data_IF_142682475764
#
_entry.id   IF_142682475764
#
_cell.length_a   1.000
_cell.length_b   1.000
_cell.length_c   1.000
_cell.angle_alpha   90.00
_cell.angle_beta   90.00
_cell.angle_gamma   90.00
#
_symmetry.space_group_name_H-M   'P 1'
#
loop_
_entity.id
_entity.type
_entity.pdbx_description
1 polymer ?
#
# COMPACT_ATOMS: atom_id res chain seq x y z
N UNK A 1 -27.92 -36.12 -17.79
CA UNK A 1 -25.98 -34.96 -18.24
C UNK A 1 -26.98 -33.80 -18.00
N UNK A 2 -27.64 -33.23 -18.11
CA UNK A 2 -27.77 -31.97 -16.77
C UNK A 2 -27.16 -31.64 -15.89
N UNK A 3 -28.03 -32.45 -14.23
CA UNK A 3 -27.61 -32.24 -13.48
C UNK A 3 -26.31 -32.81 -13.05
N UNK A 4 -25.53 -33.83 -13.50
CA UNK A 4 -23.90 -33.40 -13.45
C UNK A 4 -23.12 -32.37 -13.99
N UNK A 5 -23.85 -31.67 -14.85
CA UNK A 5 -23.17 -30.34 -15.37
C UNK A 5 -23.28 -29.45 -14.69
N UNK A 6 -24.48 -29.11 -13.83
CA UNK A 6 -24.88 -28.34 -12.65
C UNK A 6 -24.36 -28.88 -11.23
N UNK A 7 -24.27 -29.98 -11.07
CA UNK A 7 -22.93 -30.35 -9.98
C UNK A 7 -21.70 -29.81 -10.22
N UNK A 8 -20.99 -29.55 -11.22
CA UNK A 8 -19.61 -29.49 -11.58
C UNK A 8 -19.43 -27.96 -11.60
N UNK A 9 -20.76 -26.88 -11.89
CA UNK A 9 -20.78 -25.94 -11.81
C UNK A 9 -20.57 -25.36 -10.47
N UNK A 10 -21.46 -26.13 -9.86
CA UNK A 10 -21.58 -25.15 -8.21
C UNK A 10 -20.28 -26.16 -7.25
N UNK A 11 -19.74 -27.08 -7.95
CA UNK A 11 -18.28 -27.22 -7.28
C UNK A 11 -17.41 -26.34 -7.43
N UNK A 12 -17.42 -25.79 -9.02
CA UNK A 12 -16.12 -24.63 -9.03
C UNK A 12 -16.76 -23.65 -8.71
N UNK A 13 -17.87 -22.76 -8.65
CA UNK A 13 -17.86 -21.95 -7.63
C UNK A 13 -18.06 -21.99 -6.72
N UNK A 14 -17.86 -22.77 -5.73
CA UNK A 14 -17.98 -22.97 -4.37
C UNK A 14 -16.26 -23.13 -4.13
N UNK A 15 -15.61 -23.70 -5.06
CA UNK A 15 -13.98 -23.71 -4.95
C UNK A 15 -13.53 -22.14 -5.43
N UNK A 16 -14.20 -21.78 -6.15
CA UNK A 16 -13.82 -20.34 -6.46
C UNK A 16 -13.76 -19.40 -5.09
N UNK A 17 -14.88 -19.21 -4.30
CA UNK A 17 -15.80 -18.63 -3.41
C UNK A 17 -14.78 -19.03 -2.49
N UNK A 18 -14.50 -20.75 -1.74
CA UNK A 18 -13.44 -20.73 -0.76
C UNK A 18 -12.45 -20.21 -0.84
N UNK A 19 -11.37 -19.98 -2.42
CA UNK A 19 -10.19 -19.92 -2.90
C UNK A 19 -10.16 -18.25 -3.04
N UNK A 20 -11.31 -17.76 -2.87
CA UNK A 20 -11.67 -16.07 -2.09
C UNK A 20 -11.39 -15.39 -1.11
N UNK A 21 -11.90 -16.17 -0.35
CA UNK A 21 -12.09 -16.01 0.89
C UNK A 21 -10.83 -15.98 1.57
N UNK A 22 -9.75 -16.74 1.35
CA UNK A 22 -8.08 -16.87 1.67
C UNK A 22 -7.76 -15.55 1.23
N UNK A 23 -8.12 -14.47 0.82
CA UNK A 23 -7.15 -13.54 0.27
C UNK A 23 -7.74 -12.28 1.20
N UNK A 24 -6.47 -11.58 2.16
CA UNK A 24 -7.08 -9.99 2.67
C UNK A 24 -7.47 -8.95 1.91
N UNK A 25 -6.60 -8.68 0.86
CA UNK A 25 -6.84 -7.67 0.05
C UNK A 25 -6.81 -8.31 -1.75
N UNK A 26 -8.01 -8.01 -2.15
CA UNK A 26 -8.15 -8.48 -4.03
C UNK A 26 -8.64 -6.90 -4.35
N UNK A 27 -8.27 -7.21 -5.71
CA UNK A 27 -9.03 -6.61 -6.20
C UNK A 27 -9.82 -7.78 -7.69
N UNK A 28 -11.12 -7.36 -8.60
CA UNK A 28 -11.63 -7.64 -8.84
C UNK A 28 -11.92 -7.15 -10.22
N UNK A 29 -11.30 -7.24 -11.66
CA UNK A 29 -11.43 -5.98 -13.06
C UNK A 29 -11.35 -5.01 -12.52
N UNK A 30 -10.68 -4.34 -11.65
CA UNK A 30 -10.46 -3.16 -11.63
C UNK A 30 -10.02 -2.40 -12.75
N UNK A 31 -10.48 -1.15 -12.97
CA UNK A 31 -10.10 -0.30 -14.09
C UNK A 31 -10.04 1.00 -13.33
N UNK A 32 -8.55 1.43 -13.89
CA UNK A 32 -8.45 2.45 -12.63
C UNK A 32 -8.33 3.70 -14.15
N UNK A 33 -8.42 5.46 -13.82
CA UNK A 33 -8.14 6.33 -15.03
C UNK A 33 -8.40 7.60 -13.87
N UNK A 34 -8.77 8.14 -15.22
CA UNK A 34 -9.20 10.19 -14.68
C UNK A 34 -10.35 10.23 -15.44
N UNK A 35 -10.92 11.18 -15.40
CA UNK A 35 -12.13 11.91 -16.07
C UNK A 35 -13.20 10.71 -16.97
N UNK A 36 -13.29 9.42 -16.48
CA UNK A 36 -13.98 8.61 -16.88
C UNK A 36 -13.24 7.74 -17.94
N UNK A 37 -11.62 8.01 -18.11
CA UNK A 37 -10.70 7.68 -19.39
C UNK A 37 -10.11 6.13 -18.92
N UNK A 38 -9.74 5.29 -18.76
CA UNK A 38 -9.24 3.99 -18.90
C UNK A 38 -7.60 4.28 -18.62
N UNK A 39 -6.63 4.03 -17.87
CA UNK A 39 -5.18 4.11 -18.04
C UNK A 39 -4.88 3.11 -17.73
N UNK A 40 -5.49 2.02 -16.73
CA UNK A 40 -4.96 0.78 -16.33
C UNK A 40 -6.53 -0.44 -16.12
N UNK A 41 -6.42 -1.21 -16.74
CA UNK A 41 -7.47 -1.88 -16.72
C UNK A 41 -7.23 -3.51 -16.52
N UNK A 42 -8.65 -4.25 -15.79
CA UNK A 42 -8.60 -5.27 -16.00
C UNK A 42 -7.23 -5.86 -14.36
N UNK A 43 -7.46 -5.10 -13.56
CA UNK A 43 -6.28 -5.68 -12.70
C UNK A 43 -6.81 -6.36 -11.56
N UNK A 44 -6.41 -7.39 -11.44
CA UNK A 44 -6.44 -8.49 -10.65
C UNK A 44 -5.17 -8.90 -9.67
N UNK A 45 -5.68 -8.08 -8.25
CA UNK A 45 -4.48 -8.45 -7.23
C UNK A 45 -5.21 -9.41 -6.10
N UNK A 46 -4.80 -10.34 -5.92
CA UNK A 46 -4.56 -11.18 -4.29
C UNK A 46 -3.52 -11.34 -3.33
N UNK A 47 -3.96 -10.61 -1.91
CA UNK A 47 -2.69 -10.71 -1.02
C UNK A 47 -3.22 -11.51 0.21
N UNK A 48 -2.45 -12.56 0.66
CA UNK A 48 -2.81 -13.16 2.11
C UNK A 48 -2.40 -11.83 3.00
N UNK A 49 -2.61 -12.04 4.14
CA UNK A 49 -2.43 -10.79 5.43
C UNK A 49 -0.86 -11.35 5.38
N UNK A 50 -0.67 -10.41 5.91
CA UNK A 50 1.10 -10.11 6.45
C UNK A 50 1.89 -10.29 5.03
N UNK A 51 1.62 -10.07 3.73
CA UNK A 51 2.51 -10.26 2.29
C UNK A 51 2.70 -8.70 2.41
N UNK A 52 3.82 -8.74 1.50
CA UNK A 52 4.17 -7.44 0.90
C UNK A 52 4.27 -7.34 -0.87
N UNK A 53 3.25 -6.52 -1.25
CA UNK A 53 3.18 -6.23 -2.69
C UNK A 53 4.08 -5.17 -3.35
N UNK A 54 4.86 -5.23 -4.22
CA UNK A 54 5.44 -3.92 -4.77
C UNK A 54 5.08 -3.64 -6.36
N UNK A 55 4.77 -3.08 -6.34
CA UNK A 55 4.18 -2.27 -7.80
C UNK A 55 5.50 -1.91 -8.48
N UNK A 56 5.94 -2.66 -9.78
CA UNK A 56 7.42 -1.62 -10.80
C UNK A 56 6.92 -1.90 -12.08
N UNK A 57 7.53 -0.71 -12.76
CA UNK A 57 7.49 0.08 -13.93
C UNK A 57 7.96 1.08 -14.42
N UNK A 58 7.66 1.55 -15.79
CA UNK A 58 9.10 2.95 -15.93
C UNK A 58 7.57 3.78 -14.89
N UNK A 59 8.53 5.36 -15.34
CA UNK A 59 8.09 6.37 -14.48
C UNK A 59 6.89 6.77 -15.74
N UNK A 60 5.37 7.22 -14.93
CA UNK A 60 4.22 7.48 -15.62
C UNK A 60 3.57 6.49 -16.14
N UNK A 61 3.52 4.92 -15.55
CA UNK A 61 3.06 3.80 -16.33
C UNK A 61 1.84 3.16 -15.35
N UNK A 62 1.62 4.42 -14.93
CA UNK A 62 0.12 4.72 -13.54
C UNK A 62 0.04 4.01 -12.01
N UNK A 63 1.82 3.39 -11.61
CA UNK A 63 1.59 2.87 -10.28
C UNK A 63 0.57 3.37 -9.40
N UNK A 64 1.02 5.19 -9.41
CA UNK A 64 0.80 5.76 -8.11
C UNK A 64 -1.06 6.22 -8.61
N UNK A 65 -1.16 5.58 -9.81
CA UNK A 65 -3.21 5.86 -9.92
C UNK A 65 -3.39 4.30 -9.90
N UNK A 66 -3.19 3.16 -9.81
CA UNK A 66 -3.50 2.24 -9.07
C UNK A 66 -3.81 2.29 -7.46
N UNK A 67 -2.29 3.29 -6.89
CA UNK A 67 -2.41 3.06 -5.65
C UNK A 67 -3.36 4.06 -4.82
N UNK A 68 -3.85 5.27 -5.35
CA UNK A 68 -4.58 5.88 -5.57
C UNK A 68 -6.27 5.27 -5.37
N UNK A 69 -6.60 4.55 -6.25
CA UNK A 69 -7.90 3.90 -6.47
C UNK A 69 -8.32 3.00 -5.93
N UNK A 70 -7.10 2.62 -5.33
CA UNK A 70 -7.41 1.25 -4.38
C UNK A 70 -7.23 1.94 -3.06
N UNK A 71 -6.89 2.71 -2.71
CA UNK A 71 -7.53 3.41 -1.65
C UNK A 71 -8.44 4.82 -1.35
N UNK A 72 -9.21 4.82 -2.46
CA UNK A 72 -10.13 5.43 -2.69
C UNK A 72 -9.56 6.67 -2.96
N UNK A 73 -9.23 7.40 -2.89
CA UNK A 73 -8.34 9.00 -2.86
C UNK A 73 -8.75 9.32 -4.81
N UNK A 74 -9.01 8.40 -5.51
CA UNK A 74 -9.25 8.51 -7.16
C UNK A 74 -10.97 7.27 -7.08
N UNK A 75 -11.56 7.89 -7.81
CA UNK A 75 -12.21 7.08 -8.20
C UNK A 75 -12.23 6.14 -9.18
N UNK A 76 -12.67 4.46 -9.04
CA UNK A 76 -12.48 3.11 -9.32
C UNK A 76 -13.49 3.65 -10.76
N UNK A 77 -13.29 3.45 -12.17
CA UNK A 77 -14.18 3.70 -13.10
C UNK A 77 -14.87 2.28 -13.43
N UNK A 78 -14.58 1.18 -12.79
CA UNK A 78 -15.09 -0.47 -13.10
C UNK A 78 -14.51 -1.25 -12.06
N UNK A 79 -15.25 -2.15 -11.92
CA UNK A 79 -14.76 -3.77 -10.87
C UNK A 79 -14.61 -3.21 -9.37
N UNK A 80 -13.96 -3.96 -8.89
CA UNK A 80 -14.74 -4.23 -7.20
C UNK A 80 -13.01 -4.06 -6.38
N UNK A 81 -12.68 -3.33 -5.39
CA UNK A 81 -11.59 -3.81 -4.39
C UNK A 81 -12.19 -3.97 -2.88
N UNK A 82 -11.66 -5.24 -2.55
CA UNK A 82 -12.14 -6.12 -1.08
C UNK A 82 -10.98 -6.06 -0.35
N UNK A 83 -11.38 -5.46 0.85
CA UNK A 83 -10.69 -5.67 2.30
C UNK A 83 -11.12 -6.43 3.34
N UNK A 84 -10.56 -7.42 3.10
CA UNK A 84 -11.17 -8.39 4.57
C UNK A 84 -12.24 -9.05 4.09
N UNK A 85 -12.25 -9.94 3.25
CA UNK A 85 -14.28 -10.16 2.40
C UNK A 85 -14.75 -9.27 2.44
N UNK A 86 -15.02 -8.29 2.36
CA UNK A 86 -16.45 -6.92 2.01
C UNK A 86 -15.67 -5.99 1.28
N UNK A 87 -16.95 -6.08 0.54
CA UNK A 87 -16.83 -4.79 -1.01
C UNK A 87 -15.83 -3.35 0.00
N UNK A 88 -15.06 -2.75 -0.26
CA UNK A 88 -14.91 -1.47 -0.10
C UNK A 88 -15.23 -0.64 -0.04
N UNK A 89 -16.57 -0.72 -1.38
CA UNK A 89 -17.35 0.57 -1.38
C UNK A 89 -18.78 0.46 -0.46
N UNK A 90 -18.50 -0.62 0.08
CA UNK A 90 -19.28 -0.46 1.11
C UNK A 90 -18.86 -0.19 2.59
N UNK A 91 -18.12 0.25 2.83
CA UNK A 91 -17.41 0.63 4.08
C UNK A 91 -17.93 1.92 4.31
N UNK A 92 -18.02 2.53 5.25
CA UNK A 92 -17.26 3.91 6.01
C UNK A 92 -16.18 4.49 5.76
N UNK A 93 -16.09 5.68 5.01
CA UNK A 93 -14.43 6.24 5.51
C UNK A 93 -14.13 5.79 7.01
N UNK A 94 -14.55 5.76 8.33
CA UNK A 94 -14.21 5.18 9.18
C UNK A 94 -13.15 4.14 9.38
N UNK A 95 -14.46 2.45 8.73
CA UNK A 95 -13.81 1.16 8.66
C UNK A 95 -13.10 1.56 7.83
N UNK A 96 -13.01 1.91 6.51
CA UNK A 96 -11.50 1.95 5.66
C UNK A 96 -10.29 2.84 6.20
N UNK A 97 -10.59 3.69 7.03
CA UNK A 97 -9.07 4.60 8.30
C UNK A 97 -8.86 3.53 9.25
N UNK A 98 -9.58 3.18 9.69
CA UNK A 98 -9.09 1.78 10.96
C UNK A 98 -8.07 0.52 10.47
N UNK A 99 -8.56 0.64 8.94
CA UNK A 99 -8.13 -0.74 8.61
C UNK A 99 -6.76 -0.28 7.68
N UNK A 100 -6.72 0.91 6.91
CA UNK A 100 -5.97 0.83 5.68
C UNK A 100 -5.45 2.30 6.41
N UNK A 101 -4.23 2.40 6.40
CA UNK A 101 -3.16 3.67 6.09
C UNK A 101 -2.21 4.13 5.08
N UNK A 102 -2.13 5.07 4.46
CA UNK A 102 -1.53 5.88 3.15
C UNK A 102 -0.20 6.76 3.44
N UNK A 103 0.16 6.35 2.72
CA UNK A 103 1.69 7.48 2.57
C UNK A 103 2.22 7.79 0.97
N UNK A 104 1.40 8.93 0.88
CA UNK A 104 1.81 9.21 -0.36
C UNK A 104 2.85 9.83 -0.66
N UNK A 105 3.60 10.36 -1.83
CA UNK A 105 4.09 11.24 -2.14
C UNK A 105 4.19 12.89 -2.30
N UNK A 106 3.05 12.66 -1.67
CA UNK A 106 2.65 14.31 -1.96
C UNK A 106 2.93 15.02 -1.07
N UNK A 107 3.81 16.18 -1.12
CA UNK A 107 4.30 16.97 -0.11
C UNK A 107 3.54 17.58 0.81
N UNK A 108 2.99 16.88 1.98
CA UNK A 108 2.21 17.62 3.27
C UNK A 108 2.92 18.91 3.50
N UNK A 109 2.42 20.18 3.33
CA UNK A 109 2.83 21.35 4.50
C UNK A 109 2.02 21.59 5.22
N UNK A 110 1.92 21.35 6.44
CA UNK A 110 1.34 21.53 7.27
C UNK A 110 1.65 22.20 7.89
N UNK A 111 1.24 23.84 8.08
CA UNK A 111 1.35 25.32 9.11
C UNK A 111 1.60 24.77 10.40
N UNK A 112 2.54 25.07 11.26
CA UNK A 112 2.29 25.12 12.56
C UNK A 112 2.28 23.99 13.01
N UNK A 113 2.90 22.64 13.01
CA UNK A 113 2.83 21.85 13.16
C UNK A 113 3.71 20.54 13.72
N UNK A 114 4.37 20.32 14.93
CA UNK A 114 5.36 19.41 15.14
C UNK A 114 5.15 17.88 14.90
N UNK A 115 6.19 17.60 14.76
CA UNK A 115 6.51 16.25 14.19
C UNK A 115 5.40 15.27 15.10
N UNK A 116 4.95 15.77 16.13
CA UNK A 116 4.52 14.43 17.08
C UNK A 116 2.62 14.83 16.41
N UNK A 117 2.23 16.31 16.71
CA UNK A 117 1.31 16.85 16.04
C UNK A 117 0.68 15.89 14.63
N UNK A 118 1.42 15.69 13.50
CA UNK A 118 1.41 14.93 12.45
C UNK A 118 1.54 13.57 12.82
N UNK A 119 2.13 13.19 13.68
CA UNK A 119 2.02 11.34 14.39
C UNK A 119 0.17 11.33 14.95
N UNK A 120 0.19 12.18 15.09
CA UNK A 120 -1.11 12.43 16.17
C UNK A 120 -2.61 12.51 15.00
N UNK A 121 -2.14 12.90 14.31
CA UNK A 121 -3.21 12.89 13.48
C UNK A 121 -3.86 11.06 12.92
N UNK A 122 -2.81 10.17 13.04
CA UNK A 122 -3.12 8.83 12.89
C UNK A 122 -4.17 8.71 13.86
N UNK A 123 -4.10 8.99 14.96
CA UNK A 123 -5.53 8.43 15.35
C UNK A 123 -6.70 9.03 15.53
N UNK A 124 -6.93 10.36 14.23
CA UNK A 124 -7.72 11.05 13.98
C UNK A 124 -9.48 9.56 13.66
N UNK A 125 -9.23 8.33 13.57
CA UNK A 125 -10.05 7.36 12.97
C UNK A 125 -10.88 6.67 14.14
N UNK A 126 -9.90 7.09 15.12
CA UNK A 126 -10.65 6.51 16.62
C UNK A 126 -11.07 7.90 17.86
N UNK A 127 -10.71 8.71 17.28
CA UNK A 127 -11.57 9.90 18.27
C UNK A 127 -12.50 10.58 18.09
N UNK A 128 -13.17 11.18 18.85
CA UNK A 128 -14.63 11.86 18.76
C UNK A 128 -14.58 12.78 17.57
N UNK A 129 -15.85 13.22 17.57
CA UNK A 129 -15.98 14.56 16.74
C UNK A 129 -15.31 15.53 17.28
N UNK A 130 -14.62 16.22 18.46
CA UNK A 130 -13.88 16.93 18.86
C UNK A 130 -12.07 16.76 18.60
N UNK A 131 -11.75 15.69 18.43
CA UNK A 131 -10.17 15.52 17.58
C UNK A 131 -9.35 14.86 19.35
N UNK A 132 -9.85 14.75 20.18
CA UNK A 132 -9.17 15.01 21.53
C UNK A 132 -8.52 13.46 21.61
N UNK A 133 -7.50 13.84 21.78
CA UNK A 133 -6.81 12.65 22.09
C UNK A 133 -6.66 11.84 23.78
N UNK A 134 -6.79 10.53 23.84
CA UNK A 134 -6.82 9.95 24.81
C UNK A 134 -5.65 10.04 25.47
N UNK A 135 -5.24 9.25 26.68
CA UNK A 135 -3.91 8.97 27.09
C UNK A 135 -3.35 7.75 26.70
N UNK A 136 -4.01 6.75 26.15
CA UNK A 136 -3.69 6.02 25.44
C UNK A 136 -2.92 6.24 24.49
N UNK A 137 -3.92 7.14 23.14
CA UNK A 137 -3.55 7.92 21.64
C UNK A 137 -2.00 7.95 22.01
N UNK A 138 -1.95 8.81 23.19
CA UNK A 138 -0.63 9.41 23.23
C UNK A 138 0.40 8.52 23.41
N UNK A 139 -0.04 7.17 24.18
CA UNK A 139 1.22 6.43 24.33
C UNK A 139 1.20 5.83 22.92
N UNK A 140 0.07 5.75 21.88
CA UNK A 140 0.47 5.08 20.96
C UNK A 140 1.15 5.69 19.90
N UNK A 141 0.95 7.40 19.99
CA UNK A 141 1.74 8.41 19.52
C UNK A 141 3.49 8.15 19.89
N UNK A 142 3.64 8.02 20.95
CA UNK A 142 4.92 8.10 21.37
C UNK A 142 5.63 6.72 20.74
N UNK A 143 4.67 5.27 20.66
CA UNK A 143 5.38 3.86 20.64
C UNK A 143 5.67 3.96 18.98
N UNK A 144 4.97 5.03 18.12
CA UNK A 144 5.22 5.04 16.38
C UNK A 144 5.90 5.33 16.32
N UNK A 145 6.46 6.39 17.02
CA UNK A 145 7.60 7.52 16.58
C UNK A 145 8.73 7.15 17.26
N UNK A 146 8.71 5.91 18.23
CA UNK A 146 9.75 4.98 18.76
C UNK A 146 9.93 3.64 17.89
N UNK A 147 9.40 3.15 17.37
CA UNK A 147 9.21 2.07 16.35
C UNK A 147 10.06 2.80 15.31
N UNK A 148 9.95 4.10 14.61
CA UNK A 148 10.78 4.61 13.68
C UNK A 148 11.84 5.53 13.77
N UNK A 149 12.21 5.53 14.95
CA UNK A 149 13.31 5.99 15.54
C UNK A 149 13.65 7.68 15.49
N UNK A 150 12.53 8.63 15.51
CA UNK A 150 12.06 9.74 15.48
C UNK A 150 11.25 10.03 16.62
N UNK A 151 11.20 9.64 17.47
CA UNK A 151 10.81 10.41 19.19
C UNK A 151 11.93 11.90 19.73
N UNK A 152 13.34 11.57 19.29
CA UNK A 152 13.77 12.60 19.39
C UNK A 152 13.67 14.21 18.62
N UNK A 153 12.59 13.76 17.41
CA UNK A 153 12.20 15.17 16.58
C UNK A 153 10.78 15.39 17.13
N UNK A 154 9.91 14.86 17.56
CA UNK A 154 8.70 14.77 18.62
C UNK A 154 8.04 16.21 18.76
N UNK A 155 8.77 17.77 18.77
CA UNK A 155 8.91 18.98 19.33
C UNK A 155 9.35 19.69 17.87
N UNK A 156 9.94 19.05 17.11
CA UNK A 156 10.64 19.91 16.02
C UNK A 156 9.64 20.53 15.19
N UNK A 157 9.22 21.35 14.15
CA UNK A 157 8.25 21.97 12.96
C UNK A 157 8.58 20.63 11.92
N UNK A 158 7.86 20.27 11.50
CA UNK A 158 7.30 19.29 10.97
C UNK A 158 8.25 19.93 9.04
N UNK A 159 8.33 21.15 9.13
CA UNK A 159 8.44 21.55 7.51
C UNK A 159 9.77 21.82 7.45
N UNK A 160 10.67 21.86 9.29
CA UNK A 160 11.84 21.88 9.31
C UNK A 160 13.00 21.03 9.49
N UNK A 161 12.49 19.90 8.76
CA UNK A 161 13.22 18.59 9.18
C UNK A 161 13.65 17.83 7.70
N UNK A 162 14.73 17.27 7.68
CA UNK A 162 15.18 16.65 6.22
C UNK A 162 14.19 15.92 5.90
N UNK A 163 14.20 15.63 4.23
CA UNK A 163 13.22 14.66 3.67
C UNK A 163 13.21 13.07 4.28
N UNK A 164 14.59 12.73 4.66
CA UNK A 164 14.41 11.54 5.38
C UNK A 164 13.56 11.20 6.27
N UNK A 165 14.14 12.64 7.67
CA UNK A 165 12.95 12.69 8.54
C UNK A 165 11.98 12.50 8.66
N UNK A 166 11.52 13.42 7.36
CA UNK A 166 9.92 13.48 7.44
C UNK A 166 9.36 12.21 6.81
N UNK A 167 10.16 11.39 5.92
CA UNK A 167 9.50 9.74 5.46
C UNK A 167 9.21 9.12 6.25
N UNK A 168 10.29 9.15 8.00
CA UNK A 168 9.86 8.95 9.32
C UNK A 168 8.57 9.12 10.11
N UNK A 169 8.33 10.37 10.16
CA UNK A 169 7.22 10.83 10.79
C UNK A 169 5.92 10.46 9.85
N UNK A 170 5.80 10.33 8.08
CA UNK A 170 4.73 9.77 7.88
C UNK A 170 4.85 8.56 7.83
N UNK A 171 5.70 7.71 8.29
CA UNK A 171 5.58 6.37 8.40
C UNK A 171 4.97 6.03 10.13
N UNK A 172 5.94 6.99 10.77
CA UNK A 172 5.42 6.93 12.01
C UNK A 172 3.59 7.06 12.50
N UNK A 173 2.98 7.85 11.31
CA UNK A 173 1.75 8.25 11.43
C UNK A 173 0.70 7.67 11.02
N UNK A 174 1.45 6.92 9.84
CA UNK A 174 0.49 5.05 9.35
C UNK A 174 0.87 4.34 10.85
N UNK A 175 2.18 3.80 10.78
CA UNK A 175 1.59 2.92 11.84
C UNK A 175 0.74 3.48 13.45
N UNK A 176 0.61 4.55 13.70
CA UNK A 176 0.02 4.93 15.13
C UNK A 176 -1.76 4.46 14.63
N UNK A 177 -1.75 4.94 13.22
CA UNK A 177 -3.58 4.58 12.87
C UNK A 177 -3.69 2.80 13.28
N UNK A 178 -2.94 2.13 13.35
CA UNK A 178 -2.69 0.90 13.58
C UNK A 178 -3.80 -0.15 12.46
N UNK A 179 -3.25 0.09 11.31
CA UNK A 179 -4.02 -0.40 9.90
C UNK A 179 -3.55 -1.81 10.05
N UNK A 180 -4.33 -2.47 9.42
CA UNK A 180 -3.94 -4.07 8.75
C UNK A 180 -3.45 -4.25 7.84
N UNK A 181 -3.57 -2.72 6.73
CA UNK A 181 -2.65 -2.65 5.37
C UNK A 181 -2.06 -1.32 4.85
N UNK A 182 -1.04 -1.20 4.84
CA UNK A 182 -0.28 0.25 4.82
C UNK A 182 -0.14 0.19 3.39
N UNK A 183 -0.48 1.31 2.42
CA UNK A 183 -0.36 1.59 0.99
C UNK A 183 0.67 3.08 1.31
N UNK A 184 1.72 2.57 0.16
CA UNK A 184 2.69 3.49 0.51
C UNK A 184 3.26 3.64 -1.14
N UNK A 185 3.49 5.06 -1.68
CA UNK A 185 3.67 5.15 -3.06
C UNK A 185 5.00 6.04 -3.32
N UNK A 186 5.81 4.78 -3.34
CA UNK A 186 7.17 5.60 -3.91
C UNK A 186 7.79 5.99 -2.38
N UNK A 187 8.09 5.23 -1.27
CA UNK A 187 8.47 5.65 0.00
C UNK A 187 9.92 5.91 -0.01
N UNK A 188 10.63 5.22 -0.88
CA UNK A 188 12.09 5.37 -0.52
C UNK A 188 12.68 6.50 -1.40
N UNK A 189 11.21 7.27 -2.17
CA UNK A 189 12.48 8.62 -3.16
C UNK A 189 13.01 9.58 -2.01
N UNK A 190 13.83 10.34 -2.93
CA UNK A 190 14.53 11.03 -2.02
C UNK A 190 15.60 10.62 -0.54
N UNK A 191 15.64 9.38 -0.99
CA UNK A 191 16.49 9.02 0.53
C UNK A 191 17.70 8.85 0.18
N UNK A 192 18.80 8.65 0.47
CA UNK A 192 20.08 7.78 0.79
C UNK A 192 19.51 6.39 0.62
N UNK A 193 21.29 5.34 0.74
CA UNK A 193 20.75 4.54 0.57
C UNK A 193 20.63 3.91 1.98
N UNK A 194 21.20 4.20 3.54
CA UNK A 194 20.96 4.19 4.38
C UNK A 194 19.69 4.00 5.17
N UNK A 195 18.72 5.48 4.63
CA UNK A 195 17.49 5.75 5.58
C UNK A 195 16.15 5.04 4.89
N UNK A 196 16.90 4.38 2.60
CA UNK A 196 15.65 3.37 2.29
C UNK A 196 15.85 1.83 3.17
N UNK A 197 17.21 1.27 3.70
CA UNK A 197 17.29 0.01 3.69
C UNK A 197 16.65 0.06 5.74
N UNK A 198 16.81 1.17 6.16
CA UNK A 198 16.20 1.48 7.61
C UNK A 198 14.62 1.52 7.43
N UNK A 199 14.36 2.20 6.23
CA UNK A 199 12.78 2.22 6.37
C UNK A 199 12.10 0.83 5.94
N UNK A 200 12.79 0.12 4.80
CA UNK A 200 12.40 -1.12 4.53
C UNK A 200 12.71 -2.07 5.53
N UNK A 201 13.17 -2.06 6.01
CA UNK A 201 13.70 -3.15 7.74
C UNK A 201 12.63 -2.22 8.40
N UNK A 202 12.18 -1.69 9.09
CA UNK A 202 10.94 -0.93 9.58
C UNK A 202 9.86 -1.76 9.12
N UNK A 203 9.40 -1.57 7.74
CA UNK A 203 8.10 -1.75 7.03
C UNK A 203 8.27 -4.12 7.49
N UNK A 204 9.50 -4.29 7.34
CA UNK A 204 9.39 -5.95 6.98
C UNK A 204 9.33 -6.36 8.25
N UNK A 205 10.00 -5.45 9.22
CA UNK A 205 9.47 -5.93 11.00
C UNK A 205 8.16 -6.08 11.48
N UNK A 206 7.71 -4.78 10.30
CA UNK A 206 5.59 -4.72 11.22
C UNK A 206 5.27 -5.90 10.48
N UNK A 207 5.72 -6.56 9.28
CA UNK A 207 4.70 -7.79 8.55
C UNK A 207 4.84 -8.82 9.51
N UNK A 208 6.23 -9.08 9.39
CA UNK A 208 6.97 -10.01 10.58
C UNK A 208 5.92 -10.29 11.82
N UNK A 209 5.68 -9.39 12.99
CA UNK A 209 5.83 -8.82 14.22
C UNK A 209 4.07 -8.84 14.32
N UNK A 210 3.80 -8.48 13.20
CA UNK A 210 1.93 -7.75 13.55
C UNK A 210 1.11 -7.62 12.08
N UNK A 211 1.67 -8.68 11.41
CA UNK A 211 0.98 -8.88 10.37
C UNK A 211 0.21 -8.26 9.55
N UNK A 212 1.25 -7.05 9.47
CA UNK A 212 0.92 -6.15 8.59
C UNK A 212 0.93 -6.33 7.17
N UNK A 213 -0.04 -6.10 6.29
CA UNK A 213 -0.11 -6.04 5.09
C UNK A 213 0.33 -5.04 4.00
N UNK A 214 1.38 -4.92 3.30
CA UNK A 214 2.23 -3.99 2.49
C UNK A 214 1.70 -3.60 0.90
N UNK A 215 1.23 -2.90 0.67
CA UNK A 215 0.89 -2.66 -0.88
C UNK A 215 2.18 -1.14 -0.95
N UNK A 216 2.87 -1.72 -1.87
CA UNK A 216 4.15 -0.52 -2.39
C UNK A 216 4.30 -0.15 -3.74
N UNK A 217 4.79 1.14 -3.93
CA UNK A 217 5.57 0.85 -5.52
C UNK A 217 7.15 1.33 -5.30
N UNK A 218 7.84 0.88 -5.97
CA UNK A 218 9.33 1.04 -5.85
C UNK A 218 9.92 1.16 -7.10
N UNK A 219 10.92 1.66 -7.37
CA UNK A 219 12.21 2.51 -8.37
C UNK A 219 13.04 1.47 -8.53
N UNK A 220 13.82 0.83 -7.23
CA UNK A 220 14.84 0.58 -7.17
C UNK A 220 14.51 -1.28 -7.16
N UNK A 221 14.74 -1.41 -7.86
CA UNK A 221 14.57 -3.08 -8.60
C UNK A 221 15.16 -4.11 -7.47
N UNK A 222 16.46 -4.09 -6.85
CA UNK A 222 17.35 -4.80 -6.39
C UNK A 222 16.18 -4.88 -4.77
N UNK A 223 15.80 -3.39 -4.28
CA UNK A 223 15.32 -3.20 -3.31
C UNK A 223 14.05 -4.21 -3.40
N UNK A 224 12.97 -3.39 -4.34
CA UNK A 224 11.78 -4.87 -4.62
C UNK A 224 11.87 -6.22 -5.12
N UNK A 225 12.94 -6.67 -5.02
CA UNK A 225 13.51 -8.05 -5.59
C UNK A 225 13.37 -8.73 -3.97
N UNK A 226 14.28 -8.01 -3.23
CA UNK A 226 14.39 -8.21 -1.75
C UNK A 226 13.58 -8.53 -0.48
N UNK A 227 13.01 -7.42 -0.44
CA UNK A 227 11.41 -7.22 0.27
C UNK A 227 9.85 -7.84 0.15
N UNK A 228 9.91 -7.87 -1.87
CA UNK A 228 8.62 -8.46 -1.85
C UNK A 228 8.09 -9.67 -1.68
N UNK A 229 6.73 -10.13 -1.24
CA UNK A 229 6.36 -11.55 -1.43
C UNK A 229 5.85 -11.72 -2.53
N UNK A 230 5.24 -10.70 -3.26
CA UNK A 230 4.39 -10.23 -5.10
C UNK A 230 5.11 -9.23 -5.21
N UNK A 231 4.72 -9.15 -6.81
CA UNK A 231 5.23 -8.19 -7.28
C UNK A 231 4.52 -7.95 -8.83
N UNK A 232 3.75 -6.99 -9.37
CA UNK A 232 3.06 -6.30 -10.37
C UNK A 232 4.79 -5.58 -11.37
N UNK A 233 4.24 -6.04 -12.89
CA UNK A 233 4.89 -4.79 -13.34
C UNK A 233 3.46 -4.25 -14.76
N UNK A 234 3.46 -2.87 -13.76
CA UNK A 234 2.26 -2.23 -14.87
C UNK A 234 3.36 -1.45 -15.71
N UNK A 235 2.82 -2.16 -16.92
CA UNK A 235 3.35 -1.21 -18.35
C UNK A 235 2.20 -1.36 -19.50
N UNK A 236 2.19 -0.17 -20.36
CA UNK A 236 0.99 -0.13 -21.22
C UNK A 236 -0.67 0.10 -20.39
N UNK A 237 -1.37 -0.08 -20.72
CA UNK A 237 -2.94 -0.34 -20.07
C UNK A 237 -2.93 -1.43 -19.36
N UNK A 238 -2.58 -2.76 -18.59
CA UNK A 238 -2.51 -3.92 -18.34
C UNK A 238 -1.39 -3.79 -17.29
N UNK A 239 -1.42 -4.85 -16.19
CA UNK A 239 -0.67 -5.38 -15.23
C UNK A 239 0.16 -6.58 -16.57
N UNK A 240 1.33 -6.29 -16.99
CA UNK A 240 1.94 -7.13 -17.72
C UNK A 240 2.44 -8.29 -17.57
N UNK A 241 2.98 -8.86 -15.79
CA UNK A 241 3.02 -10.09 -14.75
C UNK A 241 2.48 -9.59 -13.75
N UNK A 242 2.40 -10.24 -12.88
CA UNK A 242 1.82 -10.29 -11.30
C UNK A 242 2.51 -11.99 -10.73
N UNK A 243 3.29 -11.79 -9.80
CA UNK A 243 4.13 -13.21 -9.37
C UNK A 243 4.95 -13.21 -8.17
N UNK A 244 5.52 -14.26 -7.77
CA UNK A 244 6.99 -13.82 -6.98
C UNK A 244 7.92 -13.37 -7.74
N UNK A 245 8.86 -12.75 -6.34
CA UNK A 245 10.00 -12.18 -7.65
C UNK A 245 10.87 -13.10 -8.42
N UNK A 246 11.34 -14.14 -7.92
CA UNK A 246 11.90 -14.84 -8.65
C UNK A 246 11.57 -14.98 -10.30
N UNK A 247 9.86 -14.98 -10.44
CA UNK A 247 9.69 -15.31 -11.67
C UNK A 247 10.02 -14.02 -12.47
N UNK A 248 9.63 -12.69 -11.89
CA UNK A 248 9.54 -11.48 -12.95
C UNK A 248 10.89 -10.82 -12.44
N UNK A 249 11.69 -11.13 -11.85
CA UNK A 249 13.22 -10.53 -12.03
C UNK A 249 14.04 -10.93 -12.46
N UNK A 250 13.96 -11.62 -13.77
CA UNK A 250 14.86 -12.11 -14.93
C UNK A 250 15.01 -11.09 -15.75
N UNK A 251 16.89 -11.62 -15.80
CA UNK A 251 17.51 -10.37 -16.37
C UNK A 251 16.74 -9.79 -18.09
N UNK A 252 16.23 -10.78 -18.83
CA UNK A 252 15.68 -10.79 -19.97
C UNK A 252 14.01 -9.82 -20.12
N UNK A 253 13.41 -9.72 -18.96
CA UNK A 253 12.03 -9.76 -19.05
C UNK A 253 12.34 -7.94 -18.47
N UNK A 254 12.95 -8.07 -17.62
CA UNK A 254 13.65 -6.69 -16.94
C UNK A 254 13.90 -5.65 -18.03
N UNK A 255 14.85 -5.93 -18.75
CA UNK A 255 15.00 -5.20 -20.03
C UNK A 255 14.20 -5.01 -20.91
N UNK A 256 12.87 -5.92 -21.26
CA UNK A 256 12.35 -5.34 -21.86
C UNK A 256 10.96 -4.45 -20.97
N UNK A 257 10.48 -5.10 -20.05
CA UNK A 257 10.29 -3.87 -19.00
C UNK A 257 10.31 -2.43 -18.84
N UNK A 258 11.36 -1.71 -19.43
CA UNK A 258 12.37 -0.81 -18.99
C UNK A 258 13.02 -0.40 -20.47
N UNK A 259 12.59 -0.82 -21.53
CA UNK A 259 13.06 -0.77 -23.05
C UNK A 259 14.52 -0.49 -22.78
N UNK A 260 15.15 -1.00 -22.36
CA UNK A 260 16.82 -1.26 -22.72
C UNK A 260 17.27 -2.11 -23.41
N UNK A 261 17.08 -1.68 -24.71
CA UNK A 261 17.98 -2.61 -25.80
C UNK A 261 19.28 -2.97 -25.06
N UNK A 262 19.85 -3.89 -25.75
CA UNK A 262 21.52 -4.58 -25.92
C UNK A 262 22.03 -3.82 -26.52
N UNK A 263 23.02 -2.65 -26.00
CA UNK A 263 24.35 -1.86 -26.74
C UNK A 263 25.07 -2.85 -27.24
#
# INVERSE_FOLDING_TARGET
>A
MSEKIADVIKETENNKADRQEQYFFRTDQLTVGYDGKPLIREINIQLKKGEILTLIGPNGAGKSTILKSITRQLATISGTVYLDKEKMAKMTNKEVSQKLAVVLTERMRPELMTCEDIVATGRYPYTGTLGILSAEDKTKVKKSMETVHAWDLKDRDFTAISDGQRQRILLARAICQEPEIIVLDEPTSFLDIRHKLELLTILKQMVLDHQLTVIMSLHELDLAQKISDKVICVHGEYIEKYGAPEEIFTSEYIRKLYGITRG
#
